data_IF_361201990213
#
_entry.id   IF_361201990213
#
_cell.length_a   1.000
_cell.length_b   1.000
_cell.length_c   1.000
_cell.angle_alpha   90.00
_cell.angle_beta   90.00
_cell.angle_gamma   90.00
#
_symmetry.space_group_name_H-M   'P 1'
#
loop_
_entity.id
_entity.type
_entity.pdbx_description
1 polymer ?
#
# COMPACT_ATOMS: atom_id res chain seq x y z
N UNK A 1 17.24 -25.30 24.74
CA UNK A 1 15.77 -25.32 24.89
C UNK A 1 15.12 -23.54 25.33
N UNK A 2 14.45 -23.52 23.95
CA UNK A 2 13.93 -22.43 24.12
C UNK A 2 12.87 -22.10 23.24
N UNK A 3 11.65 -22.18 24.20
CA UNK A 3 10.17 -22.01 23.80
C UNK A 3 9.75 -21.28 23.07
N UNK A 4 9.28 -21.46 21.57
CA UNK A 4 8.61 -20.89 21.20
C UNK A 4 6.88 -20.82 21.48
N UNK A 5 6.55 -19.82 22.05
CA UNK A 5 5.02 -19.54 22.00
C UNK A 5 4.46 -18.82 20.77
N UNK A 6 3.50 -19.87 20.73
CA UNK A 6 2.76 -19.57 19.55
C UNK A 6 1.49 -18.28 20.11
N UNK A 7 1.23 -17.25 19.82
CA UNK A 7 -0.36 -16.80 20.28
C UNK A 7 -1.77 -17.61 19.77
N UNK A 8 -2.32 -17.47 20.49
CA UNK A 8 -3.22 -18.11 20.20
C UNK A 8 -4.42 -17.68 19.41
N UNK A 9 -5.27 -18.22 18.19
CA UNK A 9 -5.71 -17.68 17.43
C UNK A 9 -7.18 -17.74 18.14
N UNK A 10 -7.81 -16.19 18.46
CA UNK A 10 -8.97 -16.06 19.20
C UNK A 10 -10.21 -15.90 18.03
N UNK A 11 -11.22 -16.74 17.29
CA UNK A 11 -12.15 -16.30 16.81
C UNK A 11 -13.42 -16.44 17.70
N UNK A 12 -13.70 -15.03 18.18
CA UNK A 12 -15.08 -14.88 18.71
C UNK A 12 -15.42 -13.63 17.84
N UNK A 13 -16.69 -14.39 17.31
CA UNK A 13 -18.05 -13.72 16.84
C UNK A 13 -18.70 -14.43 16.26
N UNK A 14 -20.10 -15.03 16.30
CA UNK A 14 -20.65 -15.61 15.36
C UNK A 14 -21.69 -14.63 15.30
N UNK A 15 -21.77 -14.73 13.78
CA UNK A 15 -22.67 -14.30 12.65
C UNK A 15 -24.16 -14.13 13.12
N UNK A 16 -24.83 -12.30 13.91
CA UNK A 16 -25.79 -12.70 14.12
C UNK A 16 -26.79 -11.83 12.84
N UNK A 17 -27.20 -13.02 12.14
CA UNK A 17 -27.91 -12.40 10.83
C UNK A 17 -29.54 -12.28 11.45
N UNK A 18 -29.43 -11.18 11.17
CA UNK A 18 -30.72 -10.97 12.00
C UNK A 18 -31.95 -11.55 10.95
N UNK A 19 -32.24 -11.97 11.27
CA UNK A 19 -33.53 -13.03 10.46
C UNK A 19 -35.08 -12.30 11.29
N UNK A 20 -35.20 -11.05 10.54
CA UNK A 20 -36.62 -10.43 10.02
C UNK A 20 -37.17 -10.48 9.29
N UNK A 21 -38.10 -11.37 9.72
CA UNK A 21 -39.64 -11.21 8.82
C UNK A 21 -39.53 -11.53 7.38
N UNK A 22 -39.67 -12.53 7.04
CA UNK A 22 -40.27 -12.84 5.49
C UNK A 22 -41.06 -14.27 5.75
N UNK A 23 -42.42 -13.96 5.65
CA UNK A 23 -43.44 -15.16 5.76
C UNK A 23 -43.66 -15.35 4.20
N UNK A 24 -44.03 -16.45 3.87
CA UNK A 24 -44.64 -17.19 2.62
C UNK A 24 -43.64 -16.78 1.79
N UNK A 25 -43.39 -17.77 1.19
CA UNK A 25 -43.29 -18.57 -0.16
C UNK A 25 -42.70 -20.19 -0.44
N UNK A 26 -42.85 -21.11 0.76
CA UNK A 26 -42.26 -22.51 0.70
C UNK A 26 -43.62 -22.47 -0.35
N UNK A 27 -42.30 -23.65 -1.30
CA UNK A 27 -43.35 -24.76 -2.38
C UNK A 27 -43.71 -23.88 -3.29
N UNK A 28 -42.91 -23.59 -4.62
CA UNK A 28 -43.36 -23.78 -5.58
C UNK A 28 -42.28 -23.40 -7.30
N UNK A 29 -40.86 -23.97 -6.96
CA UNK A 29 -40.03 -23.36 -7.49
C UNK A 29 -39.95 -25.43 -7.87
N UNK A 30 -40.23 -25.70 -9.77
CA UNK A 30 -39.98 -26.98 -9.88
C UNK A 30 -38.40 -27.18 -9.27
N UNK A 31 -38.06 -28.29 -8.66
CA UNK A 31 -36.64 -28.51 -7.90
C UNK A 31 -36.38 -29.39 -9.79
N UNK A 32 -35.76 -28.23 -10.42
CA UNK A 32 -35.03 -28.75 -11.34
C UNK A 32 -33.88 -29.63 -11.61
N UNK A 33 -34.13 -31.15 -11.83
CA UNK A 33 -32.94 -32.18 -11.39
C UNK A 33 -31.97 -32.10 -12.50
N UNK A 34 -31.09 -31.05 -12.55
CA UNK A 34 -30.26 -30.56 -13.55
C UNK A 34 -29.53 -32.34 -13.54
N UNK A 35 -29.17 -33.40 -13.75
CA UNK A 35 -28.23 -34.25 -14.01
C UNK A 35 -27.10 -33.73 -15.22
N UNK A 36 -26.62 -33.18 -13.90
CA UNK A 36 -24.96 -32.89 -14.73
C UNK A 36 -24.05 -34.13 -15.07
N UNK A 37 -24.30 -34.68 -16.59
CA UNK A 37 -23.55 -35.51 -17.11
C UNK A 37 -21.81 -35.34 -16.71
N UNK A 38 -21.31 -35.11 -15.83
CA UNK A 38 -19.77 -34.71 -15.78
C UNK A 38 -18.82 -35.73 -16.75
N UNK A 39 -18.50 -35.35 -17.52
CA UNK A 39 -17.71 -36.24 -19.08
C UNK A 39 -16.80 -36.50 -17.80
N UNK A 40 -16.29 -37.56 -17.65
CA UNK A 40 -15.51 -38.58 -16.96
C UNK A 40 -13.72 -37.49 -17.46
N UNK A 41 -13.60 -37.29 -18.25
CA UNK A 41 -12.01 -36.03 -18.08
C UNK A 41 -12.58 -35.23 -17.53
N UNK A 42 -13.34 -34.99 -16.68
CA UNK A 42 -13.52 -33.60 -15.72
C UNK A 42 -12.75 -34.65 -14.20
N UNK A 43 -12.81 -35.95 -14.19
CA UNK A 43 -12.81 -36.36 -12.82
C UNK A 43 -11.13 -36.41 -12.71
N UNK A 44 -10.41 -36.64 -14.15
CA UNK A 44 -9.32 -37.02 -13.97
C UNK A 44 -8.95 -35.42 -13.92
N UNK A 45 -8.91 -34.25 -13.91
CA UNK A 45 -8.88 -33.21 -13.89
C UNK A 45 -8.21 -32.41 -12.24
N UNK A 46 -9.38 -33.20 -11.34
CA UNK A 46 -8.96 -33.53 -10.09
C UNK A 46 -8.05 -33.89 -9.57
N UNK A 47 -7.59 -34.76 -9.73
CA UNK A 47 -6.61 -35.68 -9.66
C UNK A 47 -5.09 -35.18 -10.02
N UNK A 48 -5.24 -34.25 -11.04
CA UNK A 48 -4.10 -33.45 -11.54
C UNK A 48 -4.02 -32.38 -10.72
N UNK A 49 -4.59 -31.43 -10.15
CA UNK A 49 -4.45 -30.40 -9.28
C UNK A 49 -4.54 -30.67 -7.96
N UNK A 50 -4.63 -32.13 -7.78
CA UNK A 50 -4.52 -32.27 -5.98
C UNK A 50 -3.08 -32.65 -6.00
N UNK A 51 -3.04 -33.67 -7.34
CA UNK A 51 -1.19 -34.19 -7.32
C UNK A 51 -0.23 -32.81 -7.78
N UNK A 52 -0.65 -31.65 -7.93
CA UNK A 52 0.30 -30.25 -8.14
C UNK A 52 0.50 -29.94 -6.79
N UNK A 53 -0.10 -30.06 -5.54
CA UNK A 53 0.87 -29.40 -4.38
C UNK A 53 1.67 -29.99 -4.28
N UNK A 54 2.54 -28.61 -3.83
CA UNK A 54 3.89 -28.45 -3.50
C UNK A 54 4.09 -29.89 -2.51
N UNK A 55 5.18 -31.17 -2.56
CA UNK A 55 5.49 -32.45 -1.75
C UNK A 55 5.92 -31.50 -0.71
N UNK A 56 6.85 -31.10 -0.62
CA UNK A 56 7.94 -30.26 0.86
C UNK A 56 7.57 -28.63 0.71
N UNK A 57 7.65 -28.37 1.90
CA UNK A 57 8.32 -26.55 1.97
C UNK A 57 9.82 -26.75 1.51
N UNK A 58 9.70 -25.34 1.07
CA UNK A 58 11.18 -24.71 0.24
C UNK A 58 12.21 -24.73 1.31
N UNK A 59 13.12 -24.68 0.95
CA UNK A 59 14.29 -24.30 2.40
C UNK A 59 14.45 -22.45 2.08
N UNK A 60 15.56 -22.29 3.05
CA UNK A 60 15.53 -20.82 3.27
C UNK A 60 16.53 -20.00 2.14
N UNK A 61 17.42 -21.24 2.24
CA UNK A 61 18.38 -20.53 1.10
C UNK A 61 18.06 -21.07 -0.45
N UNK A 62 17.01 -21.87 -0.92
CA UNK A 62 16.51 -22.24 -2.51
C UNK A 62 15.45 -20.94 -2.26
N UNK A 63 14.72 -20.55 -1.15
CA UNK A 63 13.96 -19.09 -1.26
C UNK A 63 15.02 -17.88 -1.70
N UNK A 64 15.62 -17.36 -0.93
CA UNK A 64 16.55 -16.59 -0.58
C UNK A 64 17.10 -16.54 -2.24
N UNK A 65 17.54 -17.76 -3.10
CA UNK A 65 18.56 -17.74 -4.16
C UNK A 65 17.22 -17.07 -5.60
N UNK A 66 16.11 -17.43 -5.14
CA UNK A 66 15.05 -17.23 -6.03
C UNK A 66 14.32 -15.54 -5.89
N UNK A 67 14.64 -15.34 -5.05
CA UNK A 67 14.58 -13.65 -4.49
C UNK A 67 15.63 -13.09 -4.98
N UNK A 68 16.90 -12.98 -4.76
CA UNK A 68 18.06 -12.41 -5.13
C UNK A 68 17.93 -11.98 -6.64
N UNK A 69 17.78 -12.61 -7.53
CA UNK A 69 17.29 -12.22 -8.98
C UNK A 69 16.60 -10.74 -9.07
N UNK A 70 15.16 -10.70 -8.23
CA UNK A 70 14.39 -10.29 -8.11
C UNK A 70 14.55 -8.18 -7.40
N UNK A 71 15.64 -7.72 -7.97
CA UNK A 71 16.02 -6.18 -7.65
C UNK A 71 15.80 -5.25 -8.16
N UNK A 72 15.29 -3.69 -7.91
CA UNK A 72 15.02 -2.77 -8.23
C UNK A 72 16.36 -1.95 -9.15
N UNK A 73 15.98 -2.13 -11.00
CA UNK A 73 16.71 -1.26 -11.50
C UNK A 73 17.04 -0.16 -11.55
N UNK A 74 18.36 0.45 -11.00
CA UNK A 74 18.63 1.55 -11.02
C UNK A 74 18.34 2.58 -11.99
N UNK A 75 17.71 3.75 -11.96
CA UNK A 75 17.29 4.02 -12.87
C UNK A 75 17.97 5.75 -13.51
N UNK A 76 18.91 5.16 -14.18
CA UNK A 76 19.91 6.09 -15.00
C UNK A 76 19.75 7.30 -15.94
N UNK A 77 18.39 7.32 -16.39
CA UNK A 77 17.74 8.73 -17.40
C UNK A 77 17.57 9.35 -16.61
N UNK A 78 18.28 10.48 -15.68
CA UNK A 78 17.98 11.46 -14.65
C UNK A 78 19.05 12.62 -15.04
N UNK A 79 17.85 13.65 -15.84
CA UNK A 79 18.67 14.91 -16.23
C UNK A 79 18.08 16.10 -14.79
N UNK A 80 19.24 17.25 -14.89
CA UNK A 80 18.59 18.64 -14.85
C UNK A 80 17.39 19.06 -15.19
N UNK A 81 16.76 19.54 -14.77
CA UNK A 81 15.66 20.73 -15.32
C UNK A 81 16.33 21.89 -15.45
N UNK A 82 16.42 22.79 -17.06
CA UNK A 82 16.97 23.91 -17.51
C UNK A 82 16.20 25.19 -16.62
N UNK A 83 14.86 25.00 -16.10
CA UNK A 83 14.20 26.46 -15.91
C UNK A 83 14.17 26.14 -14.34
N UNK A 84 14.21 24.94 -13.41
CA UNK A 84 14.10 25.12 -12.11
C UNK A 84 15.60 24.73 -11.41
N UNK A 85 16.27 23.52 -12.17
CA UNK A 85 17.12 22.97 -11.59
C UNK A 85 16.90 21.53 -10.92
N UNK A 86 16.22 20.94 -10.30
CA UNK A 86 15.86 20.06 -10.08
C UNK A 86 15.43 18.86 -10.96
N UNK A 87 15.85 17.61 -10.28
CA UNK A 87 16.27 16.58 -10.88
C UNK A 87 14.95 16.25 -11.73
N UNK A 88 14.79 15.51 -12.56
CA UNK A 88 13.69 15.18 -14.08
C UNK A 88 14.23 13.64 -14.38
N UNK A 89 13.19 13.27 -15.04
CA UNK A 89 13.51 11.59 -15.40
C UNK A 89 13.94 12.62 -16.77
N UNK A 90 14.74 11.90 -17.95
CA UNK A 90 14.86 11.80 -19.25
C UNK A 90 13.66 12.18 -19.89
N UNK A 91 13.71 12.58 -20.89
CA UNK A 91 12.99 12.78 -21.96
C UNK A 91 11.20 13.11 -21.42
N UNK A 92 10.95 13.94 -20.02
CA UNK A 92 9.57 13.98 -19.28
C UNK A 92 9.66 15.54 -19.09
N UNK A 93 8.95 15.94 -19.37
CA UNK A 93 8.56 17.67 -18.25
C UNK A 93 8.50 17.37 -16.67
N UNK A 94 8.97 18.62 -16.38
CA UNK A 94 9.87 18.50 -15.14
C UNK A 94 8.03 18.82 -14.26
N UNK A 95 7.72 18.05 -13.42
CA UNK A 95 6.50 18.06 -12.55
C UNK A 95 6.43 18.92 -12.06
N UNK A 96 7.03 19.74 -11.08
CA UNK A 96 7.02 20.87 -10.67
C UNK A 96 6.55 22.49 -11.62
N UNK A 97 7.38 22.61 -12.40
CA UNK A 97 7.38 23.16 -13.57
C UNK A 97 6.17 23.74 -14.54
N UNK A 98 5.22 22.05 -14.73
CA UNK A 98 4.49 21.88 -15.29
C UNK A 98 3.53 22.20 -14.47
N UNK A 99 3.44 21.49 -13.31
CA UNK A 99 2.47 22.31 -12.10
C UNK A 99 2.27 24.14 -12.39
N UNK A 100 3.04 24.90 -12.05
CA UNK A 100 3.23 25.87 -11.99
C UNK A 100 2.44 26.74 -13.38
N UNK A 101 3.35 26.06 -14.81
CA UNK A 101 3.05 26.50 -15.69
C UNK A 101 1.52 26.43 -16.04
N UNK A 102 1.08 25.26 -16.00
CA UNK A 102 -0.74 24.91 -15.82
C UNK A 102 -1.70 25.51 -14.81
N UNK A 103 -1.25 26.13 -13.81
CA UNK A 103 -1.46 27.07 -12.70
C UNK A 103 -1.51 28.44 -13.03
N UNK A 104 -0.78 29.28 -13.68
CA UNK A 104 -0.62 30.10 -14.95
C UNK A 104 -1.45 30.38 -15.82
N UNK A 105 -1.89 28.88 -16.76
CA UNK A 105 -2.82 29.21 -18.13
C UNK A 105 -3.97 28.65 -17.84
N UNK A 106 -4.10 28.30 -16.40
CA UNK A 106 -5.97 28.41 -15.68
C UNK A 106 -6.02 29.98 -15.17
N UNK A 107 -5.63 31.03 -15.43
CA UNK A 107 -5.76 31.71 -14.61
C UNK A 107 -5.49 32.05 -13.02
N UNK A 108 -5.25 30.90 -12.74
CA UNK A 108 -4.97 30.37 -11.18
C UNK A 108 -3.33 31.53 -11.14
N UNK A 109 -3.40 32.63 -10.91
CA UNK A 109 -1.14 33.04 -10.37
C UNK A 109 -1.39 32.84 -8.88
N UNK A 110 -0.15 31.78 -8.84
CA UNK A 110 0.03 31.60 -6.88
C UNK A 110 -0.28 32.85 -6.67
N UNK A 111 -1.09 33.15 -5.69
CA UNK A 111 -0.45 34.14 -4.64
C UNK A 111 0.65 34.51 -4.45
N UNK A 112 1.56 35.21 -4.97
CA UNK A 112 2.75 34.97 -4.55
C UNK A 112 2.96 35.10 -3.23
N UNK A 113 3.53 34.12 -2.60
CA UNK A 113 3.58 33.84 -0.80
C UNK A 113 4.10 34.89 -0.47
N UNK A 114 3.85 35.99 -0.21
CA UNK A 114 4.29 36.88 0.78
C UNK A 114 4.60 36.11 2.11
N UNK A 115 5.88 36.52 2.65
CA UNK A 115 6.11 35.78 3.70
C UNK A 115 5.52 35.94 4.88
N UNK A 116 4.86 37.58 4.89
CA UNK A 116 3.83 37.86 6.27
C UNK A 116 2.59 36.82 6.35
N UNK A 117 2.16 35.74 5.30
CA UNK A 117 1.20 34.85 5.85
C UNK A 117 1.62 34.09 7.23
N UNK A 118 3.06 33.78 7.01
CA UNK A 118 3.38 32.93 8.34
C UNK A 118 3.58 33.54 9.36
N UNK A 119 3.62 35.43 9.37
CA UNK A 119 4.25 36.06 10.41
C UNK A 119 2.81 36.21 10.87
N UNK A 120 1.40 36.14 10.35
CA UNK A 120 0.02 36.36 11.30
C UNK A 120 -0.47 35.23 11.96
N UNK A 121 0.32 34.00 11.67
CA UNK A 121 0.53 32.93 12.59
C UNK A 121 0.87 32.69 13.77
N UNK A 122 2.34 33.34 13.50
CA UNK A 122 3.07 33.24 15.02
C UNK A 122 3.21 34.71 15.69
N UNK A 123 2.12 35.78 15.48
CA UNK A 123 1.95 36.70 15.95
C UNK A 123 0.27 36.74 16.86
N UNK A 124 -0.47 35.60 16.64
CA UNK A 124 -1.87 35.64 17.02
C UNK A 124 -2.10 34.56 18.17
N UNK A 125 -1.27 34.03 18.54
CA UNK A 125 -1.36 33.27 19.80
C UNK A 125 -0.46 32.81 20.69
N UNK A 126 -0.25 33.97 21.49
CA UNK A 126 -0.07 34.35 22.73
C UNK A 126 -0.70 33.12 23.29
N UNK A 127 -0.31 31.86 24.03
CA UNK A 127 -0.77 31.52 25.24
C UNK A 127 0.32 29.95 25.53
N UNK A 128 1.18 29.87 26.66
CA UNK A 128 2.27 28.95 27.09
C UNK A 128 2.33 27.59 26.35
N UNK A 129 3.92 27.94 26.44
CA UNK A 129 4.53 26.93 27.17
C UNK A 129 6.20 27.29 27.69
N UNK A 130 6.34 27.79 29.11
CA UNK A 130 7.83 27.93 29.52
C UNK A 130 8.39 26.46 28.69
N UNK A 131 10.06 26.15 28.93
CA UNK A 131 11.03 25.32 28.90
C UNK A 131 12.00 25.05 27.68
N UNK A 132 12.87 25.89 28.71
CA UNK A 132 14.22 25.56 28.82
C UNK A 132 14.63 25.32 28.01
N UNK A 133 15.80 26.52 26.66
CA UNK A 133 16.25 25.71 25.75
C UNK A 133 17.94 25.27 26.16
N UNK A 134 18.10 23.93 26.51
CA UNK A 134 19.44 23.55 26.86
C UNK A 134 20.03 23.28 25.69
N UNK A 135 21.42 23.07 26.11
CA UNK A 135 22.58 23.75 24.69
C UNK A 135 22.73 22.46 23.93
N UNK A 136 23.50 22.52 23.09
CA UNK A 136 24.10 21.51 21.91
C UNK A 136 24.74 20.52 22.26
N UNK A 137 24.39 19.35 21.80
CA UNK A 137 25.17 18.19 22.17
C UNK A 137 25.76 17.92 20.31
N UNK A 138 27.21 18.24 20.50
CA UNK A 138 28.00 17.46 19.37
C UNK A 138 28.25 16.30 19.67
N UNK A 139 28.27 15.48 18.54
CA UNK A 139 28.18 14.35 18.05
C UNK A 139 29.95 13.95 17.48
N UNK A 140 30.42 13.52 18.82
CA UNK A 140 31.57 12.84 18.23
C UNK A 140 31.78 11.48 17.28
N UNK A 141 32.45 11.78 15.94
CA UNK A 141 32.71 10.79 15.46
C UNK A 141 33.99 10.31 16.05
N UNK A 142 33.08 8.27 16.51
CA UNK A 142 34.70 7.67 16.98
C UNK A 142 35.45 6.68 15.96
N UNK A 143 36.05 6.50 15.57
CA UNK A 143 37.51 5.98 14.77
C UNK A 143 37.29 3.92 15.30
#
# INVERSE_FOLDING_TARGET
MASLSLPLLRPSAPLSLRTGLGLGLASLLPRISIRIAVPAPLLGIWDSIFRAAPKKKTSHSRKRMRQATKYLRDNLGLNRCPSCGMVKRAHTLCTPCYGDIKKVWKGKVPEFNDPSAWTEKLLGDDMAMKGDFGEGKTYKRQA
#
